data_IF_583060756524
#
_entry.id   IF_583060756524
#
_cell.length_a   1.000
_cell.length_b   1.000
_cell.length_c   1.000
_cell.angle_alpha   90.00
_cell.angle_beta   90.00
_cell.angle_gamma   90.00
#
_symmetry.space_group_name_H-M   'P 1'
#
loop_
_entity.id
_entity.type
_entity.pdbx_description
1 polymer ?
#
# COMPACT_ATOMS: atom_id res chain seq x y z
N UNK A 1 -9.82 -21.37 -69.29
CA UNK A 1 -9.57 -19.95 -69.66
C UNK A 1 -10.16 -19.17 -68.59
N UNK A 2 -9.71 -18.13 -67.77
CA UNK A 2 -10.81 -16.88 -66.84
C UNK A 2 -12.23 -16.62 -67.96
N UNK A 3 -12.84 -16.67 -67.25
CA UNK A 3 -13.34 -16.03 -66.42
C UNK A 3 -14.58 -16.22 -65.13
N UNK A 4 -15.23 -15.68 -64.43
CA UNK A 4 -15.65 -14.46 -63.70
C UNK A 4 -16.37 -14.92 -62.25
N UNK A 5 -16.39 -13.91 -61.56
CA UNK A 5 -17.42 -13.59 -60.13
C UNK A 5 -18.38 -13.00 -60.31
N UNK A 6 -19.60 -12.83 -59.16
CA UNK A 6 -19.34 -11.92 -57.94
C UNK A 6 -19.41 -12.24 -56.54
N UNK A 7 -18.73 -11.80 -56.03
CA UNK A 7 -18.77 -12.00 -54.75
C UNK A 7 -19.88 -11.34 -54.00
N UNK A 8 -20.89 -11.43 -52.58
CA UNK A 8 -21.67 -10.70 -51.94
C UNK A 8 -20.41 -9.83 -50.96
N UNK A 9 -20.75 -8.72 -50.91
CA UNK A 9 -20.16 -7.87 -50.00
C UNK A 9 -20.61 -7.83 -48.54
N UNK A 10 -20.19 -8.69 -47.59
CA UNK A 10 -20.50 -8.40 -46.51
C UNK A 10 -19.89 -6.98 -45.60
N UNK A 11 -20.99 -5.97 -45.12
CA UNK A 11 -20.74 -4.45 -45.28
C UNK A 11 -20.03 -4.43 -43.89
N UNK A 12 -19.44 -5.32 -43.06
CA UNK A 12 -19.07 -5.46 -41.78
C UNK A 12 -17.12 -6.14 -41.57
N UNK A 13 -16.74 -5.56 -42.62
CA UNK A 13 -15.18 -5.87 -42.84
C UNK A 13 -14.72 -4.50 -42.11
N UNK A 14 -14.46 -4.55 -40.68
CA UNK A 14 -13.61 -3.77 -39.72
C UNK A 14 -12.30 -3.79 -39.92
N UNK A 15 -11.56 -3.26 -41.33
CA UNK A 15 -10.43 -3.48 -41.52
C UNK A 15 -9.07 -2.48 -40.40
N UNK A 16 -8.87 -4.36 -39.76
CA UNK A 16 -7.71 -3.61 -38.72
C UNK A 16 -6.22 -3.42 -39.42
N UNK A 17 -6.41 -2.15 -39.95
CA UNK A 17 -4.84 -1.38 -40.54
C UNK A 17 -3.53 -1.87 -39.62
N UNK A 18 -2.72 -2.31 -40.56
CA UNK A 18 -1.30 -2.74 -39.54
C UNK A 18 -0.48 -0.95 -39.46
N UNK A 19 -1.15 -0.43 -38.48
CA UNK A 19 -0.30 0.48 -37.46
C UNK A 19 0.86 0.09 -37.62
N UNK A 20 2.01 1.23 -37.97
CA UNK A 20 3.42 0.74 -37.14
C UNK A 20 3.62 0.36 -35.62
N UNK A 21 2.84 -0.23 -35.12
CA UNK A 21 2.81 -0.44 -33.80
C UNK A 21 3.11 -2.28 -33.84
N UNK A 22 3.66 -2.48 -33.07
CA UNK A 22 3.74 -4.17 -33.02
C UNK A 22 2.18 -4.99 -33.01
N UNK A 23 1.85 -5.96 -33.19
CA UNK A 23 0.54 -6.88 -32.43
C UNK A 23 0.55 -7.29 -30.92
N UNK A 24 -0.13 -7.28 -30.48
CA UNK A 24 -0.17 -7.53 -29.05
C UNK A 24 0.24 -9.29 -29.01
N UNK A 25 2.05 -9.69 -29.02
CA UNK A 25 1.77 -10.84 -28.42
C UNK A 25 1.58 -10.78 -26.17
N UNK A 26 0.23 -11.82 -26.78
CA UNK A 26 0.20 -11.89 -24.66
C UNK A 26 0.95 -13.03 -25.06
N UNK A 27 2.13 -13.45 -25.01
CA UNK A 27 3.04 -14.11 -24.90
C UNK A 27 3.76 -13.23 -23.36
N UNK A 28 4.29 -14.07 -22.43
CA UNK A 28 4.58 -13.65 -21.14
C UNK A 28 5.69 -13.08 -21.17
N UNK A 29 6.40 -12.79 -21.84
CA UNK A 29 8.20 -12.27 -22.34
C UNK A 29 8.49 -11.77 -20.90
N UNK A 30 9.18 -12.32 -20.61
CA UNK A 30 9.91 -12.06 -19.12
C UNK A 30 11.39 -10.69 -19.47
N UNK A 31 10.42 -9.43 -20.00
CA UNK A 31 11.40 -8.13 -20.35
C UNK A 31 12.25 -8.14 -18.99
N UNK A 32 13.80 -7.69 -19.07
CA UNK A 32 14.57 -7.60 -17.84
C UNK A 32 14.07 -6.63 -17.37
N UNK A 33 13.36 -5.06 -17.76
CA UNK A 33 13.04 -4.35 -17.04
C UNK A 33 11.90 -4.29 -16.12
N UNK A 34 11.00 -5.91 -15.89
CA UNK A 34 10.00 -5.73 -14.98
C UNK A 34 10.41 -5.53 -13.42
N UNK A 35 9.83 -4.70 -12.63
CA UNK A 35 10.35 -4.22 -11.64
C UNK A 35 10.64 -5.18 -10.53
N UNK A 36 11.64 -5.72 -9.91
CA UNK A 36 12.06 -6.67 -8.60
C UNK A 36 10.87 -6.99 -8.26
N UNK A 37 10.31 -8.13 -7.55
CA UNK A 37 8.96 -8.23 -6.70
C UNK A 37 9.72 -7.21 -5.36
N UNK A 38 8.37 -6.56 -4.81
CA UNK A 38 8.55 -5.90 -3.53
C UNK A 38 8.50 -6.97 -2.51
N UNK A 39 9.81 -7.71 -1.42
CA UNK A 39 9.63 -8.28 -0.86
C UNK A 39 8.94 -7.80 0.79
N UNK A 40 8.09 -8.14 0.95
CA UNK A 40 7.09 -7.36 2.06
C UNK A 40 8.31 -8.20 3.43
N UNK A 41 8.03 -7.19 4.29
CA UNK A 41 9.35 -7.17 5.83
C UNK A 41 7.90 -8.31 6.68
N UNK A 42 9.13 -9.35 7.45
CA UNK A 42 7.80 -10.05 8.39
C UNK A 42 7.11 -9.27 9.44
N UNK A 43 6.26 -9.22 10.13
CA UNK A 43 5.01 -9.14 10.90
C UNK A 43 5.88 -7.65 11.74
N UNK A 44 6.56 -8.65 12.25
CA UNK A 44 7.32 -8.25 13.50
C UNK A 44 8.15 -7.07 13.08
N UNK A 45 9.63 -7.43 11.84
CA UNK A 45 10.04 -6.25 11.62
C UNK A 45 9.10 -5.05 11.13
N UNK A 46 8.18 -5.07 10.51
CA UNK A 46 7.28 -3.60 10.03
C UNK A 46 6.82 -2.87 11.87
N UNK A 47 6.23 -3.93 12.76
CA UNK A 47 5.75 -3.41 14.24
C UNK A 47 7.70 -2.67 15.09
N UNK A 48 8.48 -3.16 14.66
CA UNK A 48 9.62 -2.79 15.18
C UNK A 48 9.92 -1.37 14.53
N UNK A 49 9.73 -1.70 12.99
CA UNK A 49 10.26 -0.43 12.26
C UNK A 49 9.35 0.70 13.11
N UNK A 50 7.76 1.10 12.92
CA UNK A 50 6.91 1.69 13.37
C UNK A 50 7.06 2.22 14.57
N UNK A 51 7.30 1.28 15.56
CA UNK A 51 8.00 1.47 16.97
C UNK A 51 9.53 1.97 16.82
N UNK A 52 10.21 2.04 16.36
CA UNK A 52 11.52 3.01 16.46
C UNK A 52 11.21 3.85 15.64
N UNK A 53 10.22 4.88 15.11
CA UNK A 53 9.75 6.14 14.79
C UNK A 53 8.94 6.74 15.85
N UNK A 54 8.27 6.33 16.68
CA UNK A 54 7.86 6.15 17.63
C UNK A 54 8.74 6.75 18.39
N UNK A 55 9.09 5.94 19.07
CA UNK A 55 10.46 5.95 20.87
C UNK A 55 11.60 7.33 20.33
N UNK A 56 11.89 7.48 19.31
CA UNK A 56 12.09 8.45 18.48
C UNK A 56 12.06 9.98 19.21
N UNK A 57 10.86 9.79 19.02
CA UNK A 57 9.76 11.15 19.23
C UNK A 57 9.35 11.46 20.41
N UNK A 58 8.62 9.69 21.22
CA UNK A 58 7.95 10.30 21.91
C UNK A 58 8.08 8.94 22.56
N UNK A 59 9.16 8.64 23.57
CA UNK A 59 9.65 7.24 24.15
C UNK A 59 8.54 7.09 25.23
N UNK A 60 7.69 8.01 25.67
CA UNK A 60 6.77 7.65 26.62
C UNK A 60 5.50 6.39 26.08
N UNK A 61 5.75 7.50 24.97
CA UNK A 61 4.20 6.17 23.92
C UNK A 61 4.87 5.04 23.86
N UNK A 62 5.66 5.16 23.37
CA UNK A 62 6.59 3.57 22.79
C UNK A 62 6.42 2.77 23.99
N UNK A 63 6.70 3.19 25.24
CA UNK A 63 6.72 2.18 25.81
C UNK A 63 5.54 1.70 27.11
N UNK A 64 4.55 2.77 26.55
CA UNK A 64 3.03 2.62 26.81
C UNK A 64 2.38 1.73 25.71
N UNK A 65 2.57 1.66 24.50
CA UNK A 65 2.27 0.48 23.23
C UNK A 65 2.65 -0.57 23.66
N UNK A 66 4.08 -0.72 23.90
CA UNK A 66 4.70 -1.85 24.40
C UNK A 66 4.50 -2.58 25.39
N UNK A 67 3.45 -2.13 26.09
CA UNK A 67 2.84 -2.69 27.45
C UNK A 67 1.36 -3.13 27.35
N UNK A 68 0.77 -2.26 26.05
CA UNK A 68 -0.75 -2.63 25.95
C UNK A 68 -0.72 -3.53 24.74
N UNK A 69 0.52 -3.97 23.97
CA UNK A 69 0.78 -4.49 22.64
C UNK A 69 -0.19 -6.27 23.05
N UNK A 70 -0.99 -6.88 22.34
CA UNK A 70 -1.68 -7.80 22.65
C UNK A 70 -2.52 -7.69 23.47
N UNK A 71 -3.22 -6.65 24.10
CA UNK A 71 -4.24 -6.46 24.56
C UNK A 71 -5.46 -6.00 23.82
N UNK A 72 -6.55 -5.87 24.16
CA UNK A 72 -7.74 -5.73 23.64
C UNK A 72 -8.21 -3.94 23.34
N UNK A 73 -7.26 -3.68 24.42
CA UNK A 73 -8.12 -1.85 24.15
C UNK A 73 -6.85 -1.38 23.65
N UNK A 74 -6.00 -1.89 23.17
CA UNK A 74 -4.52 -1.42 22.60
C UNK A 74 -4.83 -0.08 21.19
N UNK A 75 -5.76 -1.04 20.47
CA UNK A 75 -6.54 -0.59 19.46
C UNK A 75 -7.09 0.80 19.18
N UNK A 76 -7.62 0.98 20.97
CA UNK A 76 -8.46 1.92 21.39
C UNK A 76 -7.35 3.44 22.34
N UNK A 77 -6.61 2.92 22.90
CA UNK A 77 -5.67 3.82 23.03
C UNK A 77 -4.62 3.77 22.06
N UNK A 78 -4.59 3.54 20.84
CA UNK A 78 -3.43 3.91 19.67
C UNK A 78 -4.63 5.07 18.75
N UNK A 79 -6.31 4.46 18.96
CA UNK A 79 -7.00 5.61 17.79
C UNK A 79 -7.04 7.14 19.48
N UNK A 80 -7.30 7.12 20.52
CA UNK A 80 -7.51 7.83 21.65
C UNK A 80 -6.15 8.60 21.49
N UNK A 81 -4.87 8.30 20.89
CA UNK A 81 -3.70 9.15 20.99
C UNK A 81 -3.65 9.83 20.09
N UNK A 82 -4.05 9.02 18.40
CA UNK A 82 -4.34 9.73 17.14
C UNK A 82 -5.50 11.03 17.06
N UNK A 83 -6.67 10.65 17.46
CA UNK A 83 -7.63 11.74 17.73
C UNK A 83 -7.49 12.84 18.91
N UNK A 84 -6.78 12.69 19.81
CA UNK A 84 -6.14 13.28 20.90
C UNK A 84 -5.12 14.29 20.20
N UNK A 85 -4.53 13.87 19.63
CA UNK A 85 -3.05 14.71 19.45
C UNK A 85 -1.90 14.75 20.37
N UNK A 86 -1.86 13.73 21.09
CA UNK A 86 -0.62 14.29 21.98
C UNK A 86 -0.58 13.39 23.01
N UNK A 87 0.76 12.75 24.12
CA UNK A 87 0.33 12.95 25.80
C UNK A 87 -0.27 14.15 26.01
N UNK A 88 -1.40 13.62 27.01
CA UNK A 88 -2.06 14.93 27.63
C UNK A 88 -1.08 15.87 28.97
N UNK A 89 0.37 16.02 28.66
CA UNK A 89 1.00 16.63 29.72
C UNK A 89 0.22 18.31 30.02
N UNK A 90 -0.62 18.83 30.07
CA UNK A 90 -1.09 19.86 30.26
C UNK A 90 -1.01 20.67 29.54
N UNK A 91 -0.19 21.06 28.37
CA UNK A 91 0.40 22.66 27.73
C UNK A 91 0.37 21.91 26.17
N UNK A 92 -0.42 22.69 25.80
CA UNK A 92 -0.37 22.98 24.34
C UNK A 92 -1.07 21.71 23.16
N UNK A 93 -2.00 21.91 22.33
CA UNK A 93 -2.28 20.92 21.81
C UNK A 93 -1.26 20.30 20.45
N UNK A 94 -0.16 20.21 20.81
CA UNK A 94 0.90 20.02 19.94
C UNK A 94 0.86 18.79 18.63
N UNK A 95 0.44 18.76 18.02
CA UNK A 95 -0.45 17.48 17.15
C UNK A 95 1.06 16.59 16.99
N UNK A 96 0.89 15.72 17.06
CA UNK A 96 2.43 14.72 16.44
C UNK A 96 2.94 15.23 15.02
N UNK A 97 3.82 14.95 14.42
CA UNK A 97 4.71 14.95 13.69
C UNK A 97 3.92 13.78 12.45
N UNK A 98 3.52 13.67 11.07
CA UNK A 98 3.37 13.31 10.18
C UNK A 98 3.93 11.43 10.18
N UNK A 99 5.12 11.59 10.22
CA UNK A 99 6.09 10.42 10.46
C UNK A 99 5.17 9.54 11.75
N UNK A 100 5.32 10.09 13.02
CA UNK A 100 4.79 9.29 14.15
C UNK A 100 3.19 9.13 14.19
N UNK A 101 2.37 10.09 13.39
CA UNK A 101 0.77 9.52 13.27
C UNK A 101 0.67 8.73 12.42
N UNK A 102 1.77 8.43 11.08
CA UNK A 102 1.39 7.22 10.04
C UNK A 102 1.60 5.97 10.66
N UNK A 103 3.25 6.21 11.54
CA UNK A 103 3.72 4.62 12.57
C UNK A 103 2.42 4.34 13.36
N UNK A 104 1.61 5.67 13.82
CA UNK A 104 0.49 4.71 14.65
C UNK A 104 -0.77 4.54 13.99
N UNK A 105 -1.11 4.94 12.67
CA UNK A 105 -1.70 4.50 12.10
C UNK A 105 -1.62 2.80 11.56
N UNK A 106 -0.24 2.64 11.09
CA UNK A 106 0.62 1.52 10.77
C UNK A 106 0.49 0.52 11.64
N UNK A 107 0.40 0.90 13.06
CA UNK A 107 0.13 -0.16 14.11
C UNK A 107 -0.95 -0.36 14.29
N UNK A 108 -1.89 0.66 14.46
CA UNK A 108 -3.42 -0.39 14.32
C UNK A 108 -3.76 -0.89 13.10
N UNK A 109 -3.36 -1.28 11.92
CA UNK A 109 -3.64 -1.90 10.98
C UNK A 109 -2.80 -3.47 11.34
N UNK A 110 -1.50 -3.22 11.54
CA UNK A 110 -0.33 -4.21 12.33
C UNK A 110 -1.67 -4.92 12.90
N UNK A 111 -2.01 -4.80 14.52
CA UNK A 111 -2.53 -5.02 15.28
C UNK A 111 -4.09 -5.73 14.89
N UNK A 112 -4.61 -5.24 13.47
CA UNK A 112 -5.43 -5.96 12.83
C UNK A 112 -5.17 -7.28 11.92
N UNK A 113 -3.76 -7.81 11.46
CA UNK A 113 -3.10 -8.66 10.72
C UNK A 113 -2.93 -9.80 11.88
N UNK A 114 -2.60 -9.54 13.32
CA UNK A 114 -2.53 -10.35 14.28
C UNK A 114 -3.76 -11.25 14.71
#
# INVERSE_FOLDING_TARGET
>A
MKVLSPTVQDPNNSSFQETGFPSLSWEEEDLPTRPMPLHERPLQARIDAEMAIIAEHHIRIALAIEKFWGHRDCVEYLRTLILSGGDSDGRARVGFKSEVLSALMNLVALHQQE
#
